data_IF_358913040765
#
_entry.id   IF_358913040765
#
_cell.length_a   1.000
_cell.length_b   1.000
_cell.length_c   1.000
_cell.angle_alpha   90.00
_cell.angle_beta   90.00
_cell.angle_gamma   90.00
#
_symmetry.space_group_name_H-M   'P 1'
#
loop_
_entity.id
_entity.type
_entity.pdbx_description
1 polymer ?
#
# COMPACT_ATOMS: atom_id res chain seq x y z
N UNK A 1 -10.70 -11.70 -7.31
CA UNK A 1 -10.36 -10.53 -7.29
C UNK A 1 -11.41 -10.02 -5.90
N UNK A 2 -10.62 -9.54 -4.53
CA UNK A 2 -10.89 -8.70 -3.56
C UNK A 2 -11.50 -7.95 -3.83
N UNK A 3 -12.69 -7.39 -3.07
CA UNK A 3 -13.39 -6.23 -2.82
C UNK A 3 -12.53 -4.86 -2.48
N UNK A 4 -11.75 -4.05 -2.79
CA UNK A 4 -10.87 -3.37 -2.14
C UNK A 4 -11.51 -1.89 -1.82
N UNK A 5 -12.93 -1.53 -2.37
CA UNK A 5 -13.49 -0.71 -1.76
C UNK A 5 -14.08 -0.35 0.05
N UNK A 6 -14.08 -1.03 0.43
CA UNK A 6 -13.90 -1.18 1.93
C UNK A 6 -13.16 -1.06 2.92
N UNK A 7 -11.85 -0.56 2.03
CA UNK A 7 -10.37 -0.55 2.47
C UNK A 7 -9.96 0.75 2.06
N UNK A 8 -10.45 1.11 0.71
CA UNK A 8 -9.60 2.52 0.16
C UNK A 8 -10.49 3.31 -0.37
N UNK A 9 -10.30 4.43 -0.72
CA UNK A 9 -11.06 5.04 -1.32
C UNK A 9 -10.62 5.83 -2.85
N UNK A 10 -11.25 6.61 -3.55
CA UNK A 10 -10.66 6.64 -5.03
C UNK A 10 -9.33 7.87 -4.60
N UNK A 11 -9.35 8.74 -3.69
CA UNK A 11 -8.75 9.88 -3.65
C UNK A 11 -6.82 9.07 -3.12
N UNK A 12 -6.93 7.90 -2.21
CA UNK A 12 -5.94 7.10 -1.47
C UNK A 12 -5.56 6.41 -2.98
N UNK A 13 -5.90 5.80 -3.67
CA UNK A 13 -5.43 5.05 -5.00
C UNK A 13 -4.90 6.29 -6.10
N UNK A 14 -5.62 7.29 -5.97
CA UNK A 14 -5.07 8.23 -6.91
C UNK A 14 -3.43 8.88 -6.22
N UNK A 15 -3.50 9.41 -5.00
CA UNK A 15 -2.29 9.58 -4.43
C UNK A 15 -1.07 8.75 -4.74
N UNK A 16 -1.33 7.31 -4.11
CA UNK A 16 -0.49 6.12 -3.97
C UNK A 16 0.10 5.61 -5.89
N UNK A 17 -1.10 6.14 -6.45
CA UNK A 17 -0.87 5.77 -7.87
C UNK A 17 0.18 6.28 -8.29
N UNK A 18 0.13 8.09 -8.06
CA UNK A 18 1.24 9.02 -8.05
C UNK A 18 2.72 8.43 -6.73
N UNK A 19 2.61 7.81 -6.08
CA UNK A 19 4.21 8.20 -5.58
C UNK A 19 4.73 6.55 -6.26
N UNK A 20 4.02 5.35 -6.57
CA UNK A 20 4.93 4.15 -6.99
C UNK A 20 4.74 4.41 -8.68
N UNK A 21 4.69 5.56 -9.28
CA UNK A 21 4.87 6.41 -10.83
C UNK A 21 3.48 5.18 -11.47
N UNK A 22 2.17 4.34 -11.19
CA UNK A 22 1.37 3.85 -11.33
C UNK A 22 0.24 4.33 -12.05
N UNK A 23 0.05 3.89 -12.67
CA UNK A 23 -2.08 4.46 -12.87
C UNK A 23 -2.93 3.74 -12.11
N UNK A 24 -4.19 4.28 -12.04
CA UNK A 24 -5.37 4.18 -11.26
C UNK A 24 -5.65 2.18 -11.11
N UNK A 25 -5.31 1.78 -12.56
CA UNK A 25 -6.11 0.63 -12.42
C UNK A 25 -5.29 -0.41 -12.54
N UNK A 26 -3.34 -0.07 -12.66
CA UNK A 26 -2.62 -0.72 -12.23
C UNK A 26 -2.04 -0.97 -11.09
N UNK A 27 -2.27 0.31 -9.74
CA UNK A 27 -2.59 0.14 -8.29
C UNK A 27 -3.91 -0.88 -7.98
N UNK A 28 -5.15 -0.47 -8.52
CA UNK A 28 -5.94 -1.25 -7.77
C UNK A 28 -5.91 -3.16 -8.44
N UNK A 29 -5.42 -3.20 -9.29
CA UNK A 29 -4.69 -4.64 -10.13
C UNK A 29 -4.23 -5.47 -9.07
N UNK A 30 -2.77 -4.59 -8.07
CA UNK A 30 -1.31 -4.96 -7.10
C UNK A 30 -2.43 -5.01 -6.37
N UNK A 31 -3.37 -4.21 -5.67
CA UNK A 31 -4.23 -3.95 -4.27
C UNK A 31 -5.46 -5.27 -3.90
N UNK A 32 -6.06 -5.61 -5.72
CA UNK A 32 -6.75 -6.84 -5.58
C UNK A 32 -6.23 -8.48 -5.29
N UNK A 33 -4.91 -8.44 -6.09
CA UNK A 33 -4.02 -9.78 -6.17
C UNK A 33 -3.31 -9.59 -4.82
N UNK A 34 -3.16 -9.02 -4.18
CA UNK A 34 -2.33 -8.68 -2.85
C UNK A 34 -0.84 -8.44 -2.90
N UNK A 35 -0.91 -8.08 -3.94
CA UNK A 35 0.77 -7.66 -4.30
C UNK A 35 0.94 -5.96 -3.72
N UNK A 36 0.01 -5.38 -3.52
CA UNK A 36 -0.01 -4.13 -2.36
C UNK A 36 -0.83 -4.54 -1.34
N UNK A 37 -0.40 -4.14 -0.24
CA UNK A 37 -0.96 -4.35 0.90
C UNK A 37 -1.57 -3.48 1.69
N UNK A 38 -2.13 -3.27 2.59
CA UNK A 38 -2.87 -2.19 2.99
C UNK A 38 -2.98 -2.13 4.80
N UNK A 39 -2.00 -0.62 5.24
CA UNK A 39 -2.40 -0.88 6.64
C UNK A 39 -2.82 0.12 7.56
N UNK A 40 -3.77 0.07 8.49
CA UNK A 40 -4.63 1.61 8.76
C UNK A 40 -3.66 2.12 9.37
N UNK A 41 -2.41 2.01 10.05
CA UNK A 41 -1.29 3.02 10.87
C UNK A 41 -0.33 1.80 10.51
N UNK A 42 0.90 2.84 10.75
CA UNK A 42 2.22 2.56 10.67
C UNK A 42 2.42 1.15 11.91
N UNK A 43 1.72 1.34 13.02
CA UNK A 43 2.22 -0.04 14.34
C UNK A 43 1.87 -1.19 13.43
N UNK A 44 0.49 -0.89 12.70
CA UNK A 44 0.25 -2.57 12.35
C UNK A 44 1.07 -3.07 10.95
N UNK A 45 2.04 -1.72 10.31
CA UNK A 45 2.99 -2.06 9.35
C UNK A 45 4.31 -2.64 9.70
N UNK A 46 4.67 -2.05 11.14
CA UNK A 46 5.48 -2.53 11.98
C UNK A 46 5.50 -3.83 12.92
N UNK A 47 4.57 -4.08 13.23
CA UNK A 47 4.29 -5.15 13.38
C UNK A 47 4.30 -6.18 12.68
N UNK A 48 4.30 -6.29 11.58
CA UNK A 48 4.57 -7.70 10.53
C UNK A 48 6.04 -7.30 9.50
N UNK A 49 6.75 -6.06 9.45
CA UNK A 49 7.47 -6.00 8.94
C UNK A 49 8.94 -6.07 9.93
N UNK A 50 8.76 -5.50 11.09
CA UNK A 50 9.55 -4.69 12.20
C UNK A 50 9.86 -3.13 11.94
N UNK A 51 10.72 -2.77 12.83
CA UNK A 51 11.16 -1.82 11.98
C UNK A 51 12.62 -1.65 11.65
N UNK A 52 12.69 -1.35 10.61
CA UNK A 52 13.83 -1.48 9.33
C UNK A 52 14.33 -0.44 8.41
N UNK A 53 15.10 -0.11 8.38
CA UNK A 53 16.08 0.96 7.26
C UNK A 53 15.05 0.45 6.12
N UNK A 54 15.78 -0.83 5.83
CA UNK A 54 15.62 -1.23 4.64
C UNK A 54 14.57 -2.86 4.84
N UNK A 55 13.59 -2.98 4.05
CA UNK A 55 12.62 -4.30 3.66
C UNK A 55 12.93 -4.93 2.92
N UNK A 56 13.39 -5.97 2.82
CA UNK A 56 14.49 -7.31 1.93
C UNK A 56 12.74 -7.70 0.80
N UNK A 57 11.31 -7.92 1.93
CA UNK A 57 10.31 -7.99 0.62
C UNK A 57 9.56 -7.28 0.46
N UNK A 58 10.04 -5.88 0.59
CA UNK A 58 9.13 -4.73 -0.34
C UNK A 58 9.70 -4.31 -1.27
N UNK A 59 9.07 -3.98 -2.39
CA UNK A 59 9.60 -2.99 -3.77
C UNK A 59 9.98 -1.86 -3.02
N UNK A 60 8.60 -1.28 -2.61
CA UNK A 60 8.50 0.07 -1.96
C UNK A 60 7.64 -0.14 -1.39
N UNK A 61 7.46 1.52 -0.15
CA UNK A 61 6.48 1.80 0.79
C UNK A 61 5.75 2.68 0.59
N UNK A 62 4.87 3.50 1.09
CA UNK A 62 4.45 4.88 1.81
C UNK A 62 3.63 5.27 2.53
N UNK A 63 3.44 5.87 3.52
CA UNK A 63 2.55 6.31 4.24
C UNK A 63 1.53 7.73 4.11
N UNK A 64 0.65 7.55 3.81
CA UNK A 64 -0.58 8.59 3.63
C UNK A 64 -0.07 9.53 4.82
N UNK A 65 -0.55 11.03 4.67
CA UNK A 65 -0.96 11.86 5.90
C UNK A 65 -2.06 11.41 6.93
N UNK A 66 -2.58 10.15 6.18
CA UNK A 66 -4.39 10.06 7.04
C UNK A 66 -3.45 8.86 7.89
N UNK A 67 -2.24 8.62 8.05
CA UNK A 67 -1.37 7.37 8.68
C UNK A 67 -1.60 6.36 8.21
N UNK A 68 -2.27 5.86 6.73
CA UNK A 68 -2.53 4.49 6.22
C UNK A 68 -1.19 4.61 5.46
N UNK A 69 -1.19 3.23 5.51
CA UNK A 69 0.24 2.67 5.18
C UNK A 69 0.20 1.70 4.01
N UNK A 70 0.51 1.96 2.60
CA UNK A 70 0.72 1.18 1.05
C UNK A 70 2.21 0.56 1.23
N UNK A 71 1.79 -0.80 1.06
CA UNK A 71 3.20 -1.67 0.55
C UNK A 71 3.31 -2.37 -0.42
N UNK A 72 4.49 -2.01 -1.27
CA UNK A 72 4.37 -2.97 -2.49
C UNK A 72 5.43 -4.41 -2.34
N UNK A 73 4.88 -5.10 -2.76
CA UNK A 73 5.88 -6.85 -2.89
C UNK A 73 6.53 -6.66 -4.03
N UNK A 74 7.45 -7.23 -3.85
CA UNK A 74 8.41 -7.85 -4.44
C UNK A 74 7.92 -8.72 -5.08
#
# INVERSE_FOLDING_TARGET
>A
MKNIASKVDLGEVIVVSKVFQLNTFQTVKLLESGLMEIYENKEDFIKKYGEKDEYEELDDWCELSTGKVFAKLK
#
